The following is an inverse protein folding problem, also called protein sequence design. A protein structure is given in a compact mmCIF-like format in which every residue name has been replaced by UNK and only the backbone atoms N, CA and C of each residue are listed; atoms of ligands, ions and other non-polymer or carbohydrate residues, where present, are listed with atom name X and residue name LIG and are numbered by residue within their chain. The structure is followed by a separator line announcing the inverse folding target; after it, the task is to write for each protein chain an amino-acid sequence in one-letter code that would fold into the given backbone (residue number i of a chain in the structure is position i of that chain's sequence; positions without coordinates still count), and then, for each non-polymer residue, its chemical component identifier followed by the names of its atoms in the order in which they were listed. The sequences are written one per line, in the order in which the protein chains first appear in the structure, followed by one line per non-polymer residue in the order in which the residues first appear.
data_IF_654920234041
#
_entry.id   IF_654920234041
#
_cell.length_a   1.000
_cell.length_b   1.000
_cell.length_c   1.000
_cell.angle_alpha   90.00
_cell.angle_beta   90.00
_cell.angle_gamma   90.00
#
_symmetry.space_group_name_H-M   'P 1'
#
loop_
_entity.id
_entity.type
_entity.pdbx_description
1 polymer ?
#
# COMPACT_ATOMS: atom_id res chain seq x y z
N UNK A 1 -2.30 -13.82 7.08
CA UNK A 1 -1.21 -12.99 6.61
C UNK A 1 -0.85 -11.60 7.79
N UNK A 2 -0.19 -11.12 7.79
CA UNK A 2 0.78 -10.12 8.70
C UNK A 2 1.48 -9.34 8.29
N UNK A 3 0.25 -7.92 8.16
CA UNK A 3 1.42 -6.80 7.69
C UNK A 3 2.45 -5.24 8.71
N UNK A 4 3.44 -5.17 8.42
CA UNK A 4 4.24 -4.42 9.03
C UNK A 4 4.57 -3.27 8.26
N UNK A 5 4.63 -1.90 9.14
CA UNK A 5 5.59 -0.79 8.34
C UNK A 5 6.73 -0.59 9.07
N UNK A 6 7.91 -0.33 8.40
CA UNK A 6 9.25 0.00 8.53
C UNK A 6 9.79 1.29 8.59
N UNK A 7 8.76 2.02 7.42
CA UNK A 7 9.12 3.83 7.08
C UNK A 7 7.84 3.90 6.75
N UNK A 8 8.06 5.32 6.29
CA UNK A 8 6.65 6.08 5.95
C UNK A 8 5.53 5.39 5.04
N UNK A 9 6.04 4.96 3.61
CA UNK A 9 5.57 4.20 2.70
C UNK A 9 5.98 2.34 2.69
N UNK A 10 6.67 2.44 3.48
CA UNK A 10 7.45 1.23 3.22
C UNK A 10 7.05 -0.37 4.64
N UNK A 11 6.29 -0.95 3.58
CA UNK A 11 5.72 -1.97 3.94
C UNK A 11 6.43 -3.98 4.03
N UNK A 12 5.98 -4.53 4.88
CA UNK A 12 6.38 -5.87 4.77
C UNK A 12 5.41 -6.56 5.00
N UNK A 13 4.71 -7.21 3.92
CA UNK A 13 3.55 -8.47 4.30
C UNK A 13 4.19 -9.74 3.95
N UNK A 14 4.01 -10.61 5.22
CA UNK A 14 3.97 -11.68 5.55
C UNK A 14 3.04 -12.80 5.56
N UNK A 15 2.74 -13.81 4.79
CA UNK A 15 1.90 -15.22 4.74
C UNK A 15 2.66 -16.44 3.99
N UNK A 16 2.60 -17.31 5.15
CA UNK A 16 2.96 -18.99 5.19
C UNK A 16 4.26 -18.63 5.11
N UNK A 17 4.72 -18.95 3.88
CA UNK A 17 6.55 -18.92 3.65
C UNK A 17 7.10 -17.68 3.29
N UNK A 18 6.11 -17.05 2.63
CA UNK A 18 6.62 -15.70 1.44
C UNK A 18 6.31 -14.44 2.40
N UNK A 19 7.15 -13.78 1.66
CA UNK A 19 7.31 -12.07 1.91
C UNK A 19 7.55 -11.70 0.93
N UNK A 20 7.05 -10.38 1.02
CA UNK A 20 6.23 -8.98 0.20
C UNK A 20 7.20 -7.76 0.37
N UNK A 21 7.75 -7.05 0.12
CA UNK A 21 8.22 -6.01 0.65
C UNK A 21 7.97 -4.71 -0.77
N UNK A 22 7.11 -3.82 -0.32
CA UNK A 22 6.23 -2.88 -0.71
C UNK A 22 7.14 -1.44 -0.46
N UNK A 23 7.72 -0.82 -1.49
CA UNK A 23 8.02 0.42 -1.62
C UNK A 23 9.47 0.41 -0.71
N UNK A 24 10.23 -0.69 -0.78
CA UNK A 24 11.97 -0.11 0.07
C UNK A 24 12.52 0.70 0.14
N UNK A 25 12.89 1.17 1.01
CA UNK A 25 13.24 2.74 1.03
C UNK A 25 15.34 2.07 0.83
N UNK A 26 15.40 3.20 -0.41
CA UNK A 26 17.13 3.24 -0.81
C UNK A 26 17.88 3.37 0.22
N UNK A 27 19.23 3.23 -0.33
CA UNK A 27 20.83 3.56 -0.08
C UNK A 27 20.79 5.52 -0.16
N UNK A 28 20.14 5.86 -0.77
CA UNK A 28 20.37 7.63 -1.39
C UNK A 28 19.16 8.29 -0.35
N UNK A 29 18.45 7.52 0.03
CA UNK A 29 16.88 8.53 0.70
C UNK A 29 17.61 9.15 2.07
N UNK A 30 16.73 9.78 2.62
CA UNK A 30 17.18 10.64 3.74
C UNK A 30 16.16 9.38 4.93
N UNK A 31 15.65 8.67 4.31
CA UNK A 31 14.54 7.75 5.21
C UNK A 31 15.39 6.71 6.06
N UNK A 32 14.67 6.30 7.25
CA UNK A 32 15.50 4.81 7.68
C UNK A 32 15.14 3.57 6.49
N UNK A 33 16.26 2.87 6.15
CA UNK A 33 15.82 1.46 5.38
C UNK A 33 15.78 0.75 6.44
N UNK A 34 15.35 -0.39 6.24
CA UNK A 34 14.94 -1.85 6.85
C UNK A 34 15.66 -3.07 5.95
N UNK A 35 16.42 -4.18 5.96
CA UNK A 35 16.64 -5.23 5.43
C UNK A 35 16.60 -5.86 6.02
N UNK A 36 15.50 -6.84 4.68
CA UNK A 36 14.94 -8.27 4.63
C UNK A 36 14.51 -9.02 3.84
N UNK A 37 14.87 -10.40 3.79
CA UNK A 37 14.63 -10.77 2.28
C UNK A 37 13.20 -11.17 1.72
N UNK A 38 13.03 -10.88 0.49
CA UNK A 38 12.18 -10.70 0.21
C UNK A 38 11.33 -11.94 -1.21
N UNK A 39 10.25 -12.36 -1.15
CA UNK A 39 10.46 -13.23 -2.47
C UNK A 39 9.95 -12.01 -3.72
N UNK A 40 8.81 -11.41 -3.26
CA UNK A 40 8.48 -10.52 -4.20
C UNK A 40 8.81 -8.87 -3.93
N UNK A 41 9.17 -7.95 -4.46
CA UNK A 41 8.94 -6.72 -4.29
C UNK A 41 8.16 -5.55 -4.91
N UNK A 42 7.53 -4.85 -4.81
CA UNK A 42 6.63 -3.86 -5.24
C UNK A 42 7.21 -2.61 -5.08
N UNK A 43 7.21 -1.87 -5.84
CA UNK A 43 7.56 -0.23 -5.93
C UNK A 43 6.13 0.59 -6.65
N UNK A 44 5.39 1.39 -5.71
CA UNK A 44 4.57 2.50 -6.84
C UNK A 44 5.05 3.35 -7.46
N UNK A 45 6.23 4.05 -7.18
CA UNK A 45 6.84 5.02 -8.35
C UNK A 45 8.73 4.56 -8.10
N UNK A 46 8.81 5.07 -8.97
CA UNK A 46 10.72 4.93 -9.27
C UNK A 46 11.44 5.83 -9.06
N UNK A 47 11.75 5.45 -7.68
CA UNK A 47 12.35 7.00 -6.71
C UNK A 47 12.99 6.25 -5.61
N UNK A 48 13.88 7.34 -5.01
CA UNK A 48 14.82 6.37 -3.92
C UNK A 48 14.14 6.23 -2.99
N UNK A 49 13.07 7.19 -2.49
CA UNK A 49 12.15 6.78 -0.97
C UNK A 49 11.11 5.19 -1.22
N UNK A 50 11.43 4.80 -2.53
CA UNK A 50 10.45 3.94 -2.73
C UNK A 50 11.07 2.39 -3.45
N UNK A 51 12.36 2.52 -3.79
CA UNK A 51 13.25 1.80 -4.77
C UNK A 51 14.38 0.79 -4.34
N UNK A 52 14.62 0.75 -2.78
CA UNK A 52 15.73 0.22 -2.70
C UNK A 52 15.50 -1.61 -2.55
N UNK A 53 15.32 -2.03 -3.48
CA UNK A 53 15.50 -3.60 -3.54
C UNK A 53 16.58 -4.34 -3.62
N UNK A 54 17.93 -3.28 -3.58
CA UNK A 54 19.02 -4.27 -3.19
C UNK A 54 18.82 -4.78 -1.68
N UNK A 55 17.94 -4.09 -0.97
CA UNK A 55 18.07 -4.33 0.58
C UNK A 55 17.33 -5.55 0.81
N UNK A 56 16.79 -6.31 0.04
CA UNK A 56 14.92 -6.86 -0.26
C UNK A 56 15.81 -8.58 -0.65
N UNK A 57 17.59 -8.26 -0.96
CA UNK A 57 17.48 -9.46 -1.32
C UNK A 57 18.15 -10.63 0.01
N UNK A 58 18.51 -11.71 0.20
CA UNK A 58 19.04 -12.42 1.61
C UNK A 58 19.67 -13.81 0.87
N UNK A 59 20.93 -13.54 1.29
CA UNK A 59 21.70 -14.49 0.77
C UNK A 59 21.68 -14.33 -0.65
N UNK A 60 21.53 -15.83 -1.15
CA UNK A 60 21.61 -15.65 -2.88
C UNK A 60 20.44 -15.79 -3.37
N UNK A 61 19.76 -15.39 -2.94
CA UNK A 61 18.10 -14.74 -3.07
C UNK A 61 17.89 -13.61 -3.58
N UNK A 62 17.45 -13.32 -5.14
CA UNK A 62 17.15 -11.95 -5.42
C UNK A 62 15.66 -11.94 -5.37
N UNK A 63 15.06 -11.14 -5.07
CA UNK A 63 13.35 -10.84 -5.05
C UNK A 63 12.86 -10.68 -6.85
N UNK A 64 11.72 -11.31 -6.73
CA UNK A 64 11.30 -10.52 -7.89
C UNK A 64 10.64 -9.48 -7.91
N UNK A 65 11.56 -8.14 -8.52
CA UNK A 65 10.75 -6.99 -8.52
C UNK A 65 9.65 -6.20 -9.46
N UNK A 66 8.68 -5.92 -9.01
CA UNK A 66 7.42 -5.59 -9.98
C UNK A 66 7.58 -4.10 -9.59
N UNK A 67 7.76 -3.18 -10.85
CA UNK A 67 8.00 -1.62 -10.56
C UNK A 67 6.91 -1.04 -11.71
N UNK A 68 6.09 -1.76 -12.47
CA UNK A 68 5.29 -0.72 -13.70
C UNK A 68 4.21 -1.90 -13.79
N UNK A 69 3.40 -1.53 -14.45
CA UNK A 69 1.86 -1.84 -14.75
C UNK A 69 1.88 -3.33 -16.25
N UNK A 70 1.47 -4.14 -15.13
CA UNK A 70 1.08 -5.50 -15.56
C UNK A 70 0.49 -6.27 -14.87
N UNK A 71 -0.07 -7.80 -15.35
CA UNK A 71 -0.31 -8.63 -14.30
C UNK A 71 0.91 -9.62 -14.26
N UNK A 72 1.12 -10.28 -13.13
CA UNK A 72 1.88 -11.02 -12.50
C UNK A 72 1.66 -11.77 -11.73
N UNK A 73 2.19 -13.11 -11.34
CA UNK A 73 1.55 -14.49 -10.81
C UNK A 73 2.92 -15.09 -10.64
N UNK A 74 3.59 -14.80 -9.39
CA UNK A 74 5.36 -15.13 -8.75
C UNK A 74 4.86 -15.68 -7.33
N UNK A 75 5.82 -16.41 -7.19
CA UNK A 75 5.84 -17.00 -5.96
C UNK A 75 4.20 -17.56 -5.09
N UNK A 76 3.11 -18.20 -5.93
CA UNK A 76 1.71 -18.34 -5.64
C UNK A 76 1.23 -17.01 -5.65
N UNK A 77 1.34 -15.52 -5.81
CA UNK A 77 0.93 -14.48 -5.38
C UNK A 77 0.47 -13.87 -6.46
N UNK A 78 -1.03 -13.43 -7.01
CA UNK A 78 -1.69 -13.07 -8.02
C UNK A 78 -1.60 -11.57 -7.99
N UNK A 79 -1.01 -10.53 -8.95
CA UNK A 79 -0.73 -9.30 -8.19
C UNK A 79 -1.21 -8.52 -9.89
N UNK A 80 -2.04 -7.62 -10.03
CA UNK A 80 -2.59 -6.68 -11.20
C UNK A 80 -1.98 -5.24 -10.70
N UNK A 81 -1.01 -5.02 -11.75
CA UNK A 81 -0.78 -3.29 -11.35
C UNK A 81 -1.10 -2.81 -12.60
N UNK A 82 -1.77 -1.39 -12.12
CA UNK A 82 -2.40 -0.23 -12.70
C UNK A 82 -1.14 0.91 -12.64
N UNK A 83 -0.94 1.31 -14.41
CA UNK A 83 0.18 2.66 -14.05
C UNK A 83 -0.93 4.06 -14.80
N UNK A 84 -0.30 5.23 -14.42
CA UNK A 84 -0.52 6.32 -15.09
C UNK A 84 0.25 7.43 -14.53
N UNK A 85 0.26 8.03 -14.73
CA UNK A 85 1.16 9.45 -14.84
C UNK A 85 1.22 9.78 -14.41
N UNK A 86 1.42 10.79 -12.89
CA UNK A 86 0.86 11.89 -12.01
C UNK A 86 2.20 12.25 -11.26
N UNK A 87 1.69 13.51 -11.22
CA UNK A 87 3.24 14.37 -10.68
C UNK A 87 3.43 13.78 -9.03
N UNK A 88 5.05 13.41 -9.24
CA UNK A 88 5.23 13.27 -7.30
C UNK A 88 6.97 13.85 -7.47
N UNK A 89 7.05 14.45 -6.64
CA UNK A 89 8.38 15.40 -6.25
C UNK A 89 8.63 16.12 -7.01
N UNK A 90 7.64 16.87 -7.53
CA UNK A 90 7.79 17.60 -8.92
C UNK A 90 7.94 17.63 -10.30
N UNK A 91 7.94 16.47 -10.33
CA UNK A 91 8.56 15.51 -11.51
C UNK A 91 6.76 14.52 -11.94
N UNK A 92 6.40 14.61 -13.42
CA UNK A 92 6.18 13.68 -14.04
C UNK A 92 6.25 11.76 -13.91
N UNK A 93 5.39 11.40 -13.36
CA UNK A 93 6.38 10.28 -12.95
C UNK A 93 4.86 9.12 -13.36
N UNK A 94 5.78 7.87 -13.91
CA UNK A 94 4.94 6.78 -13.69
C UNK A 94 4.72 6.19 -12.64
N UNK A 95 3.48 6.37 -12.00
CA UNK A 95 2.98 5.83 -10.38
C UNK A 95 2.15 4.31 -11.03
N UNK A 96 2.26 3.52 -9.89
CA UNK A 96 1.56 2.49 -10.09
C UNK A 96 0.65 1.84 -8.82
N UNK A 97 -0.22 1.30 -9.00
CA UNK A 97 -1.23 1.21 -8.42
C UNK A 97 -1.22 -0.35 -8.12
N UNK A 98 -1.74 -1.14 -7.17
CA UNK A 98 -1.34 -2.83 -7.23
C UNK A 98 -2.86 -3.23 -6.40
N UNK A 99 -3.33 -4.27 -7.09
CA UNK A 99 -4.47 -5.15 -6.13
C UNK A 99 -3.67 -6.39 -6.41
N UNK A 100 -3.76 -6.86 -4.95
CA UNK A 100 -3.28 -8.68 -5.35
C UNK A 100 -4.30 -9.75 -3.85
N UNK A 101 -4.25 -11.17 -4.26
CA UNK A 101 -5.19 -11.56 -3.78
C UNK A 101 -4.10 -12.43 -2.63
N UNK A 102 -3.79 -12.30 -1.55
CA UNK A 102 -2.95 -13.21 -0.38
C UNK A 102 -4.01 -13.59 0.83
N UNK A 103 -3.79 -14.87 0.81
CA UNK A 103 -4.38 -15.64 2.37
C UNK A 103 -6.22 -15.56 1.80
N UNK A 104 -6.71 -15.52 0.70
CA UNK A 104 -8.21 -15.42 0.36
C UNK A 104 -8.75 -13.82 0.69
N UNK A 105 -7.28 -12.97 0.84
CA UNK A 105 -7.76 -11.39 1.54
C UNK A 105 -7.40 -10.35 0.00
N UNK A 106 -8.49 -9.71 -0.28
CA UNK A 106 -8.19 -8.84 -1.56
C UNK A 106 -7.60 -7.47 -1.15
N UNK A 107 -6.21 -7.27 -1.24
CA UNK A 107 -5.84 -6.29 -1.28
C UNK A 107 -5.15 -5.01 -2.29
N UNK A 108 -5.95 -3.56 -1.91
CA UNK A 108 -5.61 -2.50 -3.45
C UNK A 108 -4.60 -1.92 -2.59
N UNK A 109 -3.30 -1.69 -3.15
CA UNK A 109 -2.44 -0.75 -2.62
C UNK A 109 -2.36 0.67 -4.10
N UNK A 110 -2.81 1.84 -3.21
CA UNK A 110 -2.26 3.01 -3.67
C UNK A 110 -1.08 3.33 -4.03
N UNK A 111 -0.78 3.93 -5.04
CA UNK A 111 0.61 4.68 -5.19
C UNK A 111 0.40 5.91 -4.32
N UNK A 112 1.23 6.75 -4.58
CA UNK A 112 1.39 8.47 -3.93
C UNK A 112 0.52 9.15 -5.28
N UNK A 113 -0.92 9.43 -5.28
CA UNK A 113 -1.86 9.97 -6.02
C UNK A 113 -2.74 11.12 -5.17
N UNK A 114 -3.07 12.20 -5.96
CA UNK A 114 -3.73 13.23 -5.33
C UNK A 114 -5.39 13.38 -6.10
N UNK A 115 -5.49 12.50 -6.78
CA UNK A 115 -6.97 12.32 -7.39
C UNK A 115 -6.80 10.98 -7.38
N UNK A 116 -8.29 10.16 -8.03
CA UNK A 116 -8.44 9.06 -8.70
C UNK A 116 -9.23 8.85 -9.97
N UNK A 117 -9.00 10.22 -10.32
CA UNK A 117 -9.22 10.75 -12.21
C UNK A 117 -8.47 9.79 -12.54
N UNK A 118 -7.26 9.10 -12.86
CA UNK A 118 -6.41 8.60 -13.86
C UNK A 118 -6.69 7.64 -13.68
N UNK A 119 -7.28 6.68 -12.86
CA UNK A 119 -7.61 5.12 -13.03
C UNK A 119 -8.81 5.05 -14.05
N UNK A 120 -8.33 3.63 -14.73
CA UNK A 120 -8.92 2.93 -15.68
C UNK A 120 -10.39 3.04 -15.12
N UNK A 121 -11.29 2.48 -15.83
CA UNK A 121 -12.94 1.48 -15.24
C UNK A 121 -12.41 0.55 -15.06
N UNK A 122 -11.45 -0.70 -15.69
CA UNK A 122 -11.14 -2.01 -14.77
C UNK A 122 -10.19 -1.50 -13.45
N UNK A 123 -9.75 -0.89 -13.56
CA UNK A 123 -8.68 -0.43 -12.74
C UNK A 123 -9.75 -0.42 -11.28
N UNK A 124 -10.81 0.65 -11.45
CA UNK A 124 -11.98 0.70 -10.68
C UNK A 124 -12.82 -0.58 -10.45
N UNK A 125 -13.10 -1.33 -11.22
CA UNK A 125 -13.59 -3.17 -11.11
C UNK A 125 -12.99 -3.56 -10.06
N UNK A 126 -11.42 -3.59 -10.15
CA UNK A 126 -10.59 -4.24 -9.53
C UNK A 126 -10.33 -3.96 -7.97
N UNK A 127 -10.10 -2.38 -8.05
CA UNK A 127 -10.30 -2.05 -6.45
C UNK A 127 -11.66 -2.35 -5.96
N UNK A 128 -12.56 -2.21 -6.77
CA UNK A 128 -14.09 -2.87 -5.90
C UNK A 128 -14.13 -3.87 -4.76
N UNK A 129 -13.42 -4.93 -5.28
CA UNK A 129 -13.30 -6.13 -4.75
C UNK A 129 -12.10 -6.40 -3.80
N UNK A 130 -11.39 -5.30 -3.41
CA UNK A 130 -10.67 -5.24 -2.16
C UNK A 130 -11.25 -4.90 -0.90
N UNK A 131 -10.75 -6.10 0.11
CA UNK A 131 -11.45 -6.04 1.28
C UNK A 131 -10.09 -4.80 2.05
N UNK A 132 -8.77 -5.17 1.63
CA UNK A 132 -8.14 -4.12 2.59
C UNK A 132 -7.68 -2.95 1.77
N UNK A 133 -7.80 -1.23 2.27
CA UNK A 133 -6.88 -0.56 1.37
C UNK A 133 -5.76 0.28 2.31
N UNK A 134 -4.79 0.40 1.25
CA UNK A 134 -3.39 0.73 1.86
C UNK A 134 -3.35 1.92 0.80
N UNK A 135 -3.49 3.15 1.62
CA UNK A 135 -3.84 4.97 1.27
C UNK A 135 -2.89 5.22 1.78
N UNK A 136 -2.05 6.29 0.96
CA UNK A 136 -1.31 7.64 1.49
C UNK A 136 -2.27 8.73 1.15
N UNK A 137 -2.64 9.33 2.84
CA UNK A 137 -3.29 10.36 3.10
C UNK A 137 -2.46 12.26 3.47
N UNK A 138 -1.06 11.71 2.78
CA UNK A 138 -0.23 13.35 3.35
C UNK A 138 -0.57 14.74 2.73
N UNK A 139 -1.25 14.19 1.97
CA UNK A 139 -1.54 15.73 1.17
C UNK A 139 -0.77 16.21 0.00
N UNK A 140 -0.65 17.21 -0.49
CA UNK A 140 0.46 17.38 -1.36
C UNK A 140 0.05 16.60 -2.69
N UNK A 141 0.99 15.98 -3.10
CA UNK A 141 1.14 14.85 -3.97
C UNK A 141 0.53 13.46 -4.23
N UNK A 142 -0.05 12.95 -2.70
CA UNK A 142 -1.16 12.51 -2.29
C UNK A 142 -2.57 13.22 -1.72
N UNK A 143 -3.46 12.10 -1.82
CA UNK A 143 -4.82 12.73 -1.41
C UNK A 143 -4.84 13.15 -0.02
N UNK A 144 -5.12 14.29 0.11
CA UNK A 144 -5.56 14.92 1.52
C UNK A 144 -6.48 14.30 1.95
N UNK A 145 -6.44 14.32 4.05
CA UNK A 145 -7.37 13.44 4.88
C UNK A 145 -8.64 13.03 4.15
N UNK A 146 -9.24 14.13 3.78
CA UNK A 146 -10.59 14.74 3.30
C UNK A 146 -10.85 14.05 1.91
N UNK A 147 -9.72 13.88 0.73
CA UNK A 147 -10.04 13.73 -0.23
C UNK A 147 -10.22 12.07 -0.62
N UNK A 148 -9.13 11.39 0.53
CA UNK A 148 -8.90 10.35 0.87
C UNK A 148 -9.81 9.59 1.07
N UNK A 149 -10.62 9.84 2.26
CA UNK A 149 -12.08 9.44 2.74
C UNK A 149 -13.37 9.54 1.57
N UNK A 150 -13.66 10.71 0.54
CA UNK A 150 -14.24 10.59 -0.22
C UNK A 150 -14.39 9.84 -1.47
N UNK A 151 -12.56 9.26 -1.89
CA UNK A 151 -12.07 8.58 -2.28
C UNK A 151 -12.87 6.44 -2.07
N UNK A 152 -12.53 6.88 -1.10
CA UNK A 152 -12.67 5.23 0.17
C UNK A 152 -14.01 5.12 -0.30
N UNK A 153 -14.97 6.24 -0.15
CA UNK A 153 -16.31 5.75 0.00
C UNK A 153 -17.18 5.34 -1.14
N UNK A 154 -16.31 5.25 -1.96
CA UNK A 154 -16.86 5.05 -3.63
C UNK A 154 -16.55 3.56 -3.94
N UNK A 155 -15.66 2.36 -3.04
CA UNK A 155 -15.25 1.32 -3.02
C UNK A 155 -15.89 0.38 -2.10
N UNK A 156 -15.85 1.09 -0.93
CA UNK A 156 -16.37 1.13 0.52
C UNK A 156 -15.73 -0.61 0.97
N UNK A 157 -14.52 -0.61 1.11
CA UNK A 157 -12.87 -1.75 1.92
C UNK A 157 -13.73 -1.75 3.24
N UNK A 158 -13.40 -2.88 3.44
CA UNK A 158 -13.61 -3.42 5.08
C UNK A 158 -12.55 -3.03 6.13
N UNK A 159 -11.12 -2.41 5.03
CA UNK A 159 -9.91 -2.13 6.11
C UNK A 159 -9.20 -1.16 5.21
N UNK A 160 -9.42 -0.17 6.06
CA UNK A 160 -8.06 0.81 5.73
C UNK A 160 -6.84 0.98 6.88
N UNK A 161 -5.70 0.88 6.01
CA UNK A 161 -4.36 1.18 6.00
C UNK A 161 -3.81 2.90 5.35
N UNK A 162 -3.89 4.12 6.99
CA UNK A 162 -3.43 4.96 5.90
C UNK A 162 -1.87 5.14 6.24
N UNK A 163 -1.65 5.47 5.15
CA UNK A 163 0.11 5.50 5.31
C UNK A 163 0.73 6.97 4.34
N UNK A 164 1.93 7.32 4.60
CA UNK A 164 2.52 8.44 3.65
C UNK A 164 1.69 10.06 3.95
N UNK A 165 1.23 9.85 5.59
CA UNK A 165 0.71 11.04 6.19
C UNK A 165 1.31 11.20 7.75
N UNK A 166 1.46 12.37 8.22
CA UNK A 166 1.79 12.48 9.87
C UNK A 166 0.61 12.25 10.62
N UNK A 167 0.70 12.30 11.98
CA UNK A 167 -0.29 12.24 12.70
C UNK A 167 -1.16 13.29 12.80
N UNK A 168 -1.57 14.31 12.02
CA UNK A 168 -2.37 15.60 12.06
C UNK A 168 -3.15 14.87 11.05
N UNK A 169 -2.39 14.25 9.85
CA UNK A 169 -3.10 13.89 8.86
C UNK A 169 -4.37 12.50 9.04
N UNK A 170 -3.65 11.79 10.07
CA UNK A 170 -4.46 10.33 10.60
C UNK A 170 -5.45 11.15 11.51
N UNK A 171 -5.58 12.02 12.38
CA UNK A 171 -6.44 12.41 13.30
C UNK A 171 -7.39 13.38 12.27
N UNK A 172 -6.84 13.80 11.29
CA UNK A 172 -7.91 14.75 10.38
C UNK A 172 -8.63 13.73 9.49
N UNK A 173 -8.26 12.56 8.94
CA UNK A 173 -8.79 11.27 8.23
C UNK A 173 -9.80 10.76 9.18
N UNK A 174 -9.60 10.75 10.81
CA UNK A 174 -10.10 9.95 11.58
C UNK A 174 -11.30 10.77 11.42
N UNK A 175 -11.47 12.21 12.19
CA UNK A 175 -12.69 13.74 11.87
C UNK A 175 -13.31 13.17 10.57
N UNK A 176 -12.74 13.34 9.35
CA UNK A 176 -13.59 13.06 7.97
C UNK A 176 -14.65 11.72 8.09
N UNK A 177 -13.51 10.48 8.61
CA UNK A 177 -14.42 9.13 8.68
C UNK A 177 -15.19 9.32 9.07
N UNK A 178 -15.29 10.10 10.60
CA UNK A 178 -16.02 9.38 11.63
C UNK A 178 -15.95 8.23 12.24
N UNK A 179 -15.11 7.86 11.88
CA UNK A 179 -14.92 6.33 12.59
C UNK A 179 -13.21 6.14 13.68
N UNK A 180 -13.74 5.65 14.71
CA UNK A 180 -12.23 5.09 15.61
C UNK A 180 -11.10 4.74 14.89
N UNK A 181 -10.07 5.14 14.81
CA UNK A 181 -8.39 4.60 14.27
C UNK A 181 -8.40 3.50 15.37
N UNK A 182 -7.87 2.46 15.19
CA UNK A 182 -6.92 1.75 15.90
C UNK A 182 -5.70 2.12 15.39
N UNK A 183 -4.51 2.09 16.68
CA UNK A 183 -3.33 2.26 16.34
C UNK A 183 -2.30 0.84 17.30
N UNK A 184 -1.40 0.29 15.82
CA UNK A 184 -1.11 -1.11 15.86
C UNK A 184 0.04 -1.02 15.54
N UNK A 185 1.11 -2.24 16.28
CA UNK A 185 2.46 -2.51 15.46
C UNK A 185 2.53 -3.56 14.29
N UNK A 186 1.56 -3.68 14.38
CA UNK A 186 1.18 -5.09 13.22
C UNK A 186 0.14 -5.92 13.21
N UNK A 187 -0.27 -5.37 11.41
CA UNK A 187 -1.86 -6.12 11.19
C UNK A 187 -1.58 -7.34 11.20
N UNK A 188 -2.58 -8.00 12.07
CA UNK A 188 -2.80 -9.98 11.89
C UNK A 188 -4.02 -10.03 11.03
N UNK A 189 -4.06 -10.70 10.18
CA UNK A 189 -5.69 -10.84 9.27
C UNK A 189 -5.41 -11.75 8.88
N UNK A 190 -6.63 -12.89 9.24
CA UNK A 190 -7.30 -14.02 8.42
C UNK A 190 -8.44 -13.69 7.61
N UNK A 191 -8.67 -14.52 6.54
CA UNK A 191 -10.27 -14.13 5.53
C UNK A 191 -11.07 -14.40 6.68
N UNK A 192 -11.46 -14.87 7.54
CA UNK A 192 -12.80 -15.29 8.40
C UNK A 192 -13.02 -13.68 9.35
N UNK A 193 -11.53 -13.07 9.74
CA UNK A 193 -11.92 -11.95 10.51
C UNK A 193 -11.85 -10.23 9.67
N UNK A 194 -11.84 -10.55 8.54
CA UNK A 194 -12.97 -9.77 7.51
C UNK A 194 -13.99 -10.22 7.95
N UNK A 195 -14.57 -8.64 8.01
CA UNK A 195 -16.22 -8.22 7.72
C UNK A 195 -16.93 -8.71 7.05
N UNK A 196 -18.28 -9.35 7.49
CA UNK A 196 -19.03 -9.80 5.92
C UNK A 196 -19.86 -8.65 5.35
N UNK A 197 -20.18 -7.81 5.75
CA UNK A 197 -21.03 -6.30 5.86
C UNK A 197 -20.06 -5.15 6.73
N UNK A 198 -20.57 -4.11 6.30
CA UNK A 198 -20.35 -2.81 7.02
C UNK A 198 -19.88 -2.06 7.92
N UNK A 199 -18.89 -2.95 8.65
CA UNK A 199 -17.88 -2.63 9.75
C UNK A 199 -16.51 -2.09 9.01
N UNK A 200 -15.77 -0.67 8.87
CA UNK A 200 -14.81 -0.42 8.18
C UNK A 200 -14.18 -0.02 9.43
N UNK A 201 -13.06 -0.48 9.48
CA UNK A 201 -12.03 -0.64 10.64
C UNK A 201 -11.19 0.50 10.14
N UNK A 202 -10.39 1.30 10.68
CA UNK A 202 -9.12 2.34 10.29
C UNK A 202 -7.96 1.81 11.43
N UNK A 203 -6.62 1.30 10.43
CA UNK A 203 -5.32 1.16 11.70
C UNK A 203 -4.37 1.66 11.20
N UNK A 204 -4.13 2.73 12.10
CA UNK A 204 -2.60 3.38 12.11
C UNK A 204 -1.23 2.50 12.11
N UNK A 205 -0.87 1.91 11.38
CA UNK A 205 0.39 0.71 11.11
C UNK A 205 1.50 1.79 11.82
N UNK A 206 2.05 1.90 13.41
CA UNK A 206 3.50 2.00 13.52
C UNK A 206 4.08 1.74 12.91
N UNK A 207 5.29 2.66 13.09
CA UNK A 207 6.78 2.42 12.39
C UNK A 207 7.37 1.81 13.14
N UNK A 208 7.50 0.40 12.85
CA UNK A 208 8.63 -0.37 13.58
C UNK A 208 9.88 -0.51 14.11
#
# INVERSE_FOLDING_TARGET
MIITRHEDYFLKFTFANKTIGLNPVSKDSKLKTSKFGSDVVLSNVFQKDFNGFDFMAFGDREPFVIKGPSEYEVSDVFIKAYGFVSKFDGEDRVITSYTMLLDGINIAIFGPISSGEEFSNEAYEEFSKADVFILPIGGGDTFSPKDAWKFVKQFGPKIIVPVFGTKDDVEEFKTEAGIDISSEEKITLKQKDIPEEGILKIIDLKIS
#
